data_IF_252149156264
#
_entry.id   IF_252149156264
#
_cell.length_a   1.000
_cell.length_b   1.000
_cell.length_c   1.000
_cell.angle_alpha   90.00
_cell.angle_beta   90.00
_cell.angle_gamma   90.00
#
_symmetry.space_group_name_H-M   'P 1'
#
loop_
_entity.id
_entity.type
_entity.pdbx_description
1 polymer ?
#
# COMPACT_ATOMS: atom_id res chain seq x y z
N UNK A 1 5.92 10.91 10.59
CA UNK A 1 6.48 9.86 9.70
C UNK A 1 7.32 9.42 9.43
N UNK A 2 7.87 8.26 10.36
CA UNK A 2 9.05 7.28 10.23
C UNK A 2 9.00 6.54 8.85
N UNK A 3 10.40 6.28 8.11
CA UNK A 3 10.84 5.21 7.11
C UNK A 3 11.85 4.28 7.70
N UNK A 4 11.44 3.32 7.42
CA UNK A 4 12.19 2.00 7.09
C UNK A 4 13.23 1.49 6.03
N UNK A 5 14.22 1.23 5.54
CA UNK A 5 14.65 0.93 4.11
C UNK A 5 15.06 -0.78 4.63
N UNK A 6 14.56 -1.73 3.94
CA UNK A 6 15.74 -2.99 3.71
C UNK A 6 16.18 -3.72 2.50
N UNK A 7 16.85 -4.26 1.75
CA UNK A 7 17.00 -5.14 1.02
C UNK A 7 17.26 -6.27 0.82
N UNK A 8 16.58 -6.81 -0.40
CA UNK A 8 16.62 -8.26 -0.68
C UNK A 8 16.76 -9.04 -1.43
N UNK A 9 18.27 -9.53 -1.69
CA UNK A 9 18.93 -9.74 -2.98
C UNK A 9 17.91 -11.39 -3.71
N UNK A 10 17.57 -10.97 -4.79
CA UNK A 10 16.61 -11.79 -5.65
C UNK A 10 15.39 -12.48 -4.64
N UNK A 11 14.90 -10.40 -4.37
CA UNK A 11 13.09 -11.01 -3.80
C UNK A 11 11.91 -11.04 -5.21
N UNK A 12 11.13 -11.01 -4.57
CA UNK A 12 9.98 -11.46 -5.40
C UNK A 12 9.16 -11.03 -4.50
N UNK A 13 7.89 -10.16 -5.18
CA UNK A 13 6.84 -9.43 -4.12
C UNK A 13 5.96 -10.51 -3.94
N UNK A 14 5.62 -11.57 -4.54
CA UNK A 14 4.95 -12.70 -4.04
C UNK A 14 5.30 -13.29 -2.08
N UNK A 15 6.39 -13.08 -1.83
CA UNK A 15 6.62 -13.01 -0.70
C UNK A 15 5.84 -12.30 0.30
N UNK A 16 5.76 -11.41 -0.05
CA UNK A 16 4.92 -9.72 0.29
C UNK A 16 3.38 -9.84 0.31
N UNK A 17 2.56 -10.06 -0.91
CA UNK A 17 1.68 -10.72 -1.76
C UNK A 17 0.48 -11.56 -0.51
N UNK A 18 1.57 -12.72 -0.32
CA UNK A 18 1.07 -14.32 0.72
C UNK A 18 1.14 -14.18 1.99
N UNK A 19 2.72 -13.43 1.98
CA UNK A 19 2.62 -13.77 3.50
C UNK A 19 2.65 -12.15 4.20
N UNK A 20 3.98 -11.52 3.66
CA UNK A 20 4.66 -9.77 4.50
C UNK A 20 3.26 -9.10 4.82
N UNK A 21 2.40 -8.65 3.33
CA UNK A 21 1.46 -7.68 3.12
C UNK A 21 0.40 -8.39 2.73
N UNK A 22 -0.24 -9.41 3.32
CA UNK A 22 -1.57 -10.46 3.12
C UNK A 22 -2.66 -9.75 4.10
N UNK A 23 -4.10 -9.82 3.53
CA UNK A 23 -5.08 -9.46 3.77
C UNK A 23 -5.44 -10.09 4.85
N UNK A 24 -4.90 -11.28 5.56
CA UNK A 24 -5.07 -11.44 6.95
C UNK A 24 -4.42 -10.81 8.20
N UNK A 25 -3.31 -9.94 7.66
CA UNK A 25 -2.72 -8.92 7.98
C UNK A 25 -2.80 -7.48 8.31
N UNK A 26 -4.20 -7.40 7.51
CA UNK A 26 -4.71 -6.24 7.41
C UNK A 26 -4.41 -5.34 6.30
N UNK A 27 -3.32 -6.21 4.89
CA UNK A 27 -2.98 -4.84 4.26
C UNK A 27 -4.14 -5.19 3.20
N UNK A 28 -4.31 -4.01 2.24
CA UNK A 28 -4.56 -4.03 1.05
C UNK A 28 -3.50 -3.66 0.33
N UNK A 29 -3.68 -4.13 -1.34
CA UNK A 29 -2.39 -3.49 -2.56
C UNK A 29 -3.28 -2.43 -3.14
N UNK A 30 -2.18 -1.81 -3.30
CA UNK A 30 -2.47 -0.55 -4.21
C UNK A 30 -2.36 -0.88 -5.81
N UNK A 31 -3.48 -1.25 -6.51
CA UNK A 31 -3.35 -1.98 -7.67
C UNK A 31 -3.04 -0.80 -8.42
N UNK A 32 -1.91 -0.59 -9.25
CA UNK A 32 -1.59 0.64 -10.40
C UNK A 32 -1.10 -0.60 -11.69
N UNK A 33 -1.21 -0.05 -12.49
CA UNK A 33 -0.87 -1.05 -14.27
C UNK A 33 0.77 -0.72 -13.99
N UNK A 34 1.12 -0.43 -12.86
CA UNK A 34 2.87 -0.83 -13.23
C UNK A 34 2.94 -2.34 -12.18
N UNK A 35 1.95 -3.21 -11.55
CA UNK A 35 2.26 -4.42 -10.98
C UNK A 35 2.87 -5.20 -11.43
N UNK A 36 4.14 -6.03 -11.40
CA UNK A 36 4.79 -6.30 -11.80
C UNK A 36 5.38 -7.85 -10.61
N UNK A 37 5.95 -8.73 -11.04
CA UNK A 37 6.65 -9.32 -10.00
C UNK A 37 7.34 -8.88 -9.16
N UNK A 38 8.56 -8.04 -10.01
CA UNK A 38 9.89 -7.13 -9.13
C UNK A 38 8.66 -5.75 -8.19
N UNK A 39 7.74 -5.14 -8.92
CA UNK A 39 7.03 -3.95 -8.02
C UNK A 39 5.67 -4.56 -7.37
N UNK A 40 5.37 -3.73 -6.03
CA UNK A 40 4.52 -3.75 -5.56
C UNK A 40 4.49 -2.59 -4.23
N UNK A 41 2.85 -2.32 -3.80
CA UNK A 41 2.90 -1.45 -3.11
C UNK A 41 1.76 -1.75 -2.24
N UNK A 42 1.83 -1.89 -0.81
CA UNK A 42 0.35 -2.35 -0.07
C UNK A 42 0.43 -1.48 1.09
N UNK A 43 -1.05 -1.23 1.93
CA UNK A 43 -1.44 -0.32 2.60
C UNK A 43 -2.16 -0.85 3.95
N UNK A 44 -1.80 -0.87 5.19
CA UNK A 44 -2.54 -1.37 6.39
C UNK A 44 -3.08 0.21 6.98
N UNK A 45 -4.82 0.19 6.87
CA UNK A 45 -5.35 1.62 7.26
C UNK A 45 -5.39 1.31 9.22
N UNK A 46 -5.36 0.25 9.32
CA UNK A 46 -5.31 0.39 11.00
C UNK A 46 -3.71 0.49 11.66
N UNK A 47 -2.82 0.30 11.26
CA UNK A 47 -0.94 0.20 11.46
C UNK A 47 -0.69 1.96 11.23
N UNK A 48 -1.42 1.98 9.86
CA UNK A 48 -0.95 3.45 9.26
C UNK A 48 0.32 2.92 8.60
N UNK A 49 0.42 2.12 8.10
CA UNK A 49 1.44 1.60 7.34
C UNK A 49 1.71 1.78 6.00
N UNK A 50 2.40 2.09 5.17
CA UNK A 50 2.67 1.66 3.72
C UNK A 50 4.03 0.65 3.18
N UNK A 51 3.92 0.24 2.56
CA UNK A 51 5.28 -0.75 1.92
C UNK A 51 5.04 -0.52 0.74
N UNK A 52 6.07 -0.33 0.10
CA UNK A 52 6.50 -0.21 -1.40
C UNK A 52 7.53 -1.10 -1.26
N UNK A 53 7.63 -2.08 -2.61
CA UNK A 53 8.51 -3.20 -3.27
C UNK A 53 9.08 -2.62 -4.23
N UNK A 54 10.07 -2.87 -4.78
CA UNK A 54 10.98 -2.53 -6.01
C UNK A 54 12.24 -3.63 -5.99
N UNK A 55 12.70 -4.30 -6.81
CA UNK A 55 13.44 -4.81 -7.17
C UNK A 55 14.25 -5.92 -6.24
N UNK A 56 13.91 -6.20 -4.91
CA UNK A 56 14.47 -6.04 -3.78
C UNK A 56 14.59 -5.05 -2.89
N UNK A 57 14.43 -3.78 -3.26
CA UNK A 57 14.22 -2.72 -2.16
C UNK A 57 12.83 -2.64 -1.42
N UNK A 58 12.84 -2.69 -0.11
CA UNK A 58 11.12 -2.42 0.41
C UNK A 58 11.69 -1.52 1.45
N UNK A 59 10.96 -0.67 1.29
CA UNK A 59 10.53 0.84 1.75
C UNK A 59 9.00 0.54 2.76
N UNK A 60 9.33 0.81 3.94
CA UNK A 60 8.08 0.69 5.06
C UNK A 60 8.28 2.30 5.61
N UNK A 61 7.08 2.54 5.37
CA UNK A 61 6.54 4.27 5.80
C UNK A 61 5.51 3.83 6.86
N UNK A 62 5.48 4.71 7.95
CA UNK A 62 4.83 4.58 9.19
C UNK A 62 4.31 5.94 9.46
N UNK A 63 2.99 6.35 9.52
CA UNK A 63 2.55 7.70 9.59
C UNK A 63 2.19 7.38 11.25
N UNK A 64 1.91 8.60 11.89
CA UNK A 64 1.96 8.37 13.47
C UNK A 64 0.61 8.83 13.68
N UNK A 65 -0.45 9.63 12.42
CA UNK A 65 -1.56 10.08 12.65
C UNK A 65 -2.04 9.34 11.47
N UNK A 66 -3.67 9.39 11.64
CA UNK A 66 -5.07 9.16 10.35
C UNK A 66 -4.74 9.89 9.46
N UNK A 67 -4.54 11.08 9.79
CA UNK A 67 -4.75 12.16 8.90
C UNK A 67 -3.47 12.33 7.97
N UNK A 68 -2.45 11.99 8.51
CA UNK A 68 -0.78 12.08 8.10
C UNK A 68 -0.97 10.60 7.07
N UNK A 69 -1.38 9.68 7.81
CA UNK A 69 -1.93 8.17 6.96
C UNK A 69 -2.20 8.77 5.66
N UNK A 70 -3.48 9.33 5.77
CA UNK A 70 -4.61 9.77 4.81
C UNK A 70 -3.70 10.68 3.77
N UNK A 71 -2.72 11.38 3.83
CA UNK A 71 -2.07 12.65 2.82
C UNK A 71 -1.33 12.22 2.11
N UNK A 72 -0.70 10.50 2.97
CA UNK A 72 0.47 10.05 2.05
C UNK A 72 0.00 9.25 1.37
N UNK A 73 -1.37 8.82 1.44
CA UNK A 73 -1.93 7.87 0.10
C UNK A 73 -2.38 8.83 -1.07
N UNK A 74 -2.99 9.89 -0.54
CA UNK A 74 -3.37 10.88 -1.51
C UNK A 74 -2.45 11.31 -2.34
N UNK A 75 -1.05 11.43 -1.97
CA UNK A 75 0.02 11.65 -2.37
C UNK A 75 0.48 11.03 -3.81
N UNK A 76 0.46 9.59 -3.02
CA UNK A 76 0.47 8.34 -3.88
C UNK A 76 -0.50 7.89 -5.41
N UNK A 77 -1.67 8.69 -5.10
CA UNK A 77 -2.75 8.50 -5.72
C UNK A 77 -2.26 9.77 -6.67
N UNK A 78 -2.26 10.72 -6.72
CA UNK A 78 -1.52 11.78 -6.91
C UNK A 78 -0.24 11.83 -8.10
N UNK A 79 0.71 10.91 -7.59
CA UNK A 79 1.75 11.13 -8.42
C UNK A 79 1.57 9.68 -9.66
N UNK A 80 0.90 8.98 -9.21
CA UNK A 80 0.64 7.82 -9.84
C UNK A 80 -0.27 8.50 -11.09
N UNK A 81 -1.30 9.32 -10.55
CA UNK A 81 -2.14 9.50 -11.83
C UNK A 81 -1.33 11.13 -12.74
N UNK A 82 -0.26 11.68 -11.93
CA UNK A 82 0.66 13.06 -12.90
C UNK A 82 1.38 12.08 -13.99
N UNK A 83 1.42 10.43 -13.70
CA UNK A 83 2.54 9.99 -14.31
C UNK A 83 1.96 8.96 -15.00
N UNK A 84 0.52 8.94 -15.65
CA UNK A 84 -0.62 8.44 -15.99
C UNK A 84 -0.65 6.65 -15.70
N UNK A 85 -0.26 6.65 -14.73
CA UNK A 85 -0.34 5.08 -14.00
C UNK A 85 -1.94 5.42 -13.07
N UNK A 86 -2.48 3.92 -13.56
CA UNK A 86 -3.76 4.05 -12.69
C UNK A 86 -3.62 3.76 -11.18
N UNK A 87 -4.69 4.21 -10.21
CA UNK A 87 -4.59 3.47 -8.93
C UNK A 87 -5.83 3.34 -8.41
N UNK A 88 -5.88 2.42 -7.62
CA UNK A 88 -6.94 1.59 -6.72
C UNK A 88 -6.33 1.38 -4.97
N UNK A 89 -7.30 0.94 -4.67
CA UNK A 89 -7.12 0.38 -3.55
C UNK A 89 -7.83 -1.10 -3.24
N UNK A 90 -7.41 -2.39 -3.53
CA UNK A 90 -8.08 -3.40 -3.51
C UNK A 90 -7.78 -3.87 -1.98
N UNK A 91 -9.20 -3.87 -1.39
CA UNK A 91 -9.28 -4.48 0.23
C UNK A 91 -9.10 -5.84 0.42
N UNK A 92 -8.89 -6.50 -0.93
CA UNK A 92 -8.70 -8.00 -1.22
C UNK A 92 -10.17 -8.94 -0.81
N UNK A 93 -11.21 -8.15 -1.01
CA UNK A 93 -12.35 -8.21 -0.50
C UNK A 93 -12.74 -8.69 0.91
N UNK A 94 -12.19 -8.13 1.46
CA UNK A 94 -12.37 -7.99 2.96
C UNK A 94 -13.08 -6.72 3.54
N UNK A 95 -14.17 -6.67 3.93
CA UNK A 95 -14.65 -5.90 4.63
C UNK A 95 -14.48 -4.84 5.68
N UNK A 96 -13.67 -5.51 6.72
CA UNK A 96 -13.09 -4.55 7.48
C UNK A 96 -11.84 -3.72 7.33
N UNK A 97 -11.17 -4.19 5.99
CA UNK A 97 -10.27 -3.60 5.58
C UNK A 97 -10.91 -2.33 4.78
N UNK A 98 -11.46 -2.91 4.19
CA UNK A 98 -12.76 -1.87 3.20
C UNK A 98 -13.22 -0.38 4.14
N UNK A 99 -13.60 -1.03 5.08
CA UNK A 99 -14.50 -0.05 6.18
C UNK A 99 -13.47 0.82 7.24
N UNK A 100 -12.36 0.41 7.09
CA UNK A 100 -10.61 1.10 7.73
C UNK A 100 -10.62 2.33 6.85
N UNK A 101 -10.76 2.07 5.72
CA UNK A 101 -9.99 2.64 4.78
C UNK A 101 -11.30 3.84 4.72
N UNK A 102 -12.59 3.72 4.44
CA UNK A 102 -13.91 4.20 4.52
C UNK A 102 -13.76 5.60 5.70
N UNK A 103 -13.42 4.85 6.53
CA UNK A 103 -13.10 6.07 8.09
C UNK A 103 -12.15 6.74 8.23
N UNK A 104 -10.68 6.49 7.13
CA UNK A 104 -9.80 7.45 7.08
C UNK A 104 -10.42 8.44 6.00
N UNK A 105 -11.14 8.53 5.34
CA UNK A 105 -11.74 9.73 4.26
C UNK A 105 -11.49 9.17 2.96
N UNK A 106 -10.86 7.60 2.89
CA UNK A 106 -10.08 7.23 1.46
C UNK A 106 -10.88 6.20 0.96
N UNK A 107 -12.46 6.21 1.01
CA UNK A 107 -13.36 5.43 0.46
C UNK A 107 -13.82 5.26 -0.84
N UNK A 108 -13.04 6.83 -2.12
CA UNK A 108 -13.49 7.41 -3.40
C UNK A 108 -11.86 6.53 -3.91
N UNK A 109 -11.11 6.27 -3.26
CA UNK A 109 -10.02 5.00 -3.93
C UNK A 109 -10.13 3.95 -3.91
N UNK A 110 -10.98 3.85 -2.89
CA UNK A 110 -11.32 1.98 -3.34
C UNK A 110 -11.54 1.32 -4.73
N UNK A 111 -11.29 0.24 -5.22
CA UNK A 111 -11.51 -0.39 -5.91
C UNK A 111 -12.41 -1.60 -5.84
#
# INVERSE_FOLDING_TARGET
>A
MTTEHRFYVNGDRYALDFNGCSYKKGYAQIDTDQDAWYFGTWANPTTRTIVNYAEGDLTIERAETDAEFASRIRDLAKWNADNGYTFGIDPMCNAAIEAAFRTLGLGDLLH
#
